data_IF_815845135263
#
_entry.id   IF_815845135263
#
_cell.length_a   1.000
_cell.length_b   1.000
_cell.length_c   1.000
_cell.angle_alpha   90.00
_cell.angle_beta   90.00
_cell.angle_gamma   90.00
#
_symmetry.space_group_name_H-M   'P 1'
#
loop_
_entity.id
_entity.type
_entity.pdbx_description
1 polymer ?
2 non-polymer ?
3 non-polymer ?
4 non-polymer ?
5 non-polymer ?
6 water ?
#
# COMPACT_ATOMS: atom_id res chain seq x y z
N UNK A 8 3.64 -13.51 -15.47
CA UNK A 8 3.47 -12.88 -14.17
C UNK A 8 4.25 -13.59 -13.07
N UNK A 9 5.21 -12.88 -12.49
CA UNK A 9 6.01 -13.42 -11.39
C UNK A 9 6.17 -12.31 -10.39
N UNK A 10 6.06 -12.65 -9.11
CA UNK A 10 6.20 -11.67 -8.04
C UNK A 10 7.16 -12.19 -7.01
N UNK A 11 8.00 -11.30 -6.51
CA UNK A 11 9.04 -11.63 -5.56
C UNK A 11 8.69 -11.44 -4.09
N UNK A 12 9.22 -12.30 -3.22
CA UNK A 12 9.01 -12.15 -1.78
C UNK A 12 10.14 -11.18 -1.42
N UNK A 13 9.79 -10.02 -0.90
CA UNK A 13 10.78 -9.00 -0.57
C UNK A 13 10.33 -8.24 0.66
N UNK A 14 10.50 -8.81 1.87
CA UNK A 14 10.06 -8.13 3.09
C UNK A 14 10.57 -6.70 3.22
N UNK A 15 9.66 -5.79 3.55
CA UNK A 15 10.02 -4.40 3.70
C UNK A 15 10.38 -3.64 2.45
N UNK A 16 10.33 -4.30 1.29
CA UNK A 16 10.64 -3.65 0.04
C UNK A 16 12.11 -3.34 -0.17
N UNK A 17 12.97 -3.84 0.69
CA UNK A 17 14.42 -3.59 0.61
C UNK A 17 15.06 -4.54 -0.37
N UNK A 18 15.74 -3.98 -1.36
CA UNK A 18 16.38 -4.78 -2.38
C UNK A 18 17.75 -4.18 -2.64
N UNK A 19 18.75 -5.03 -2.81
CA UNK A 19 20.09 -4.54 -3.04
C UNK A 19 20.30 -4.04 -4.45
N UNK A 20 21.33 -3.22 -4.65
CA UNK A 20 21.64 -2.74 -5.98
C UNK A 20 22.09 -3.88 -6.90
N UNK A 21 22.62 -4.94 -6.30
CA UNK A 21 23.07 -6.12 -7.01
C UNK A 21 21.84 -6.89 -7.46
N UNK A 22 20.85 -6.99 -6.58
CA UNK A 22 19.61 -7.68 -6.87
C UNK A 22 18.86 -6.89 -7.92
N UNK A 23 18.94 -5.57 -7.82
CA UNK A 23 18.26 -4.72 -8.78
C UNK A 23 18.78 -4.94 -10.19
N UNK A 24 20.10 -4.93 -10.36
CA UNK A 24 20.67 -5.13 -11.69
C UNK A 24 20.27 -6.47 -12.30
N UNK A 25 20.15 -7.50 -11.46
CA UNK A 25 19.77 -8.82 -11.93
C UNK A 25 18.31 -8.82 -12.38
N UNK A 26 17.44 -8.04 -11.72
CA UNK A 26 16.04 -8.00 -12.13
C UNK A 26 15.84 -7.08 -13.31
N UNK A 27 16.66 -6.04 -13.40
CA UNK A 27 16.58 -5.12 -14.51
C UNK A 27 16.91 -5.84 -15.83
N UNK A 28 17.95 -6.67 -15.79
CA UNK A 28 18.39 -7.44 -16.94
C UNK A 28 17.31 -8.41 -17.40
N UNK A 29 16.76 -9.16 -16.46
CA UNK A 29 15.73 -10.14 -16.78
C UNK A 29 14.50 -9.47 -17.37
N UNK A 30 14.01 -8.42 -16.72
CA UNK A 30 12.84 -7.70 -17.20
C UNK A 30 13.00 -7.33 -18.65
N UNK A 31 14.16 -6.78 -18.97
CA UNK A 31 14.44 -6.36 -20.32
C UNK A 31 14.63 -7.44 -21.35
N UNK A 32 15.30 -8.53 -20.98
CA UNK A 32 15.57 -9.59 -21.94
C UNK A 32 14.53 -10.68 -22.05
N UNK A 33 13.95 -11.07 -20.92
CA UNK A 33 13.05 -12.20 -20.91
C UNK A 33 11.57 -12.03 -20.62
N UNK A 34 11.02 -10.85 -20.87
CA UNK A 34 9.59 -10.65 -20.63
C UNK A 34 9.03 -9.92 -21.83
N UNK A 35 7.73 -10.05 -22.07
CA UNK A 35 7.08 -9.42 -23.19
C UNK A 35 7.06 -7.91 -23.06
N UNK A 36 6.71 -7.43 -21.86
CA UNK A 36 6.61 -6.00 -21.61
C UNK A 36 7.91 -5.24 -21.34
N UNK A 37 8.94 -5.96 -20.94
CA UNK A 37 10.24 -5.36 -20.65
C UNK A 37 10.25 -4.38 -19.49
N UNK A 38 9.26 -4.46 -18.62
CA UNK A 38 9.17 -3.52 -17.53
C UNK A 38 9.37 -4.17 -16.18
N UNK A 39 9.59 -3.33 -15.17
CA UNK A 39 9.68 -3.75 -13.79
C UNK A 39 8.47 -2.99 -13.28
N UNK A 40 7.58 -3.65 -12.56
CA UNK A 40 6.37 -2.99 -12.06
C UNK A 40 6.43 -3.12 -10.56
N UNK A 41 6.57 -2.00 -9.87
CA UNK A 41 6.63 -2.01 -8.42
C UNK A 41 5.19 -2.11 -7.98
N UNK A 42 4.94 -2.94 -6.97
CA UNK A 42 3.58 -3.12 -6.47
C UNK A 42 3.37 -2.33 -5.20
N UNK A 43 2.12 -2.21 -4.80
CA UNK A 43 1.82 -1.46 -3.61
C UNK A 43 2.01 -2.27 -2.32
N UNK A 44 2.64 -3.43 -2.44
CA UNK A 44 2.96 -4.24 -1.28
C UNK A 44 4.48 -4.30 -1.15
N UNK A 45 5.16 -3.32 -1.73
CA UNK A 45 6.61 -3.23 -1.62
C UNK A 45 7.43 -4.31 -2.29
N UNK A 46 7.00 -4.76 -3.46
CA UNK A 46 7.75 -5.77 -4.19
C UNK A 46 7.59 -5.46 -5.66
N UNK A 47 8.01 -6.35 -6.53
CA UNK A 47 7.92 -6.09 -7.95
C UNK A 47 7.38 -7.28 -8.73
N UNK A 48 6.91 -6.99 -9.95
CA UNK A 48 6.39 -8.01 -10.84
C UNK A 48 6.96 -7.86 -12.23
N UNK A 49 7.02 -9.00 -12.92
CA UNK A 49 7.45 -9.06 -14.32
C UNK A 49 6.13 -9.38 -15.03
N UNK A 50 5.98 -8.92 -16.26
CA UNK A 50 4.75 -9.17 -17.01
C UNK A 50 5.09 -9.83 -18.34
N UNK A 51 4.44 -10.95 -18.62
CA UNK A 51 4.68 -11.63 -19.87
C UNK A 51 6.01 -12.34 -19.90
N UNK A 52 6.21 -13.26 -18.97
CA UNK A 52 7.46 -13.97 -18.95
C UNK A 52 7.35 -15.05 -20.00
N UNK A 53 8.41 -15.20 -20.81
CA UNK A 53 8.42 -16.22 -21.85
C UNK A 53 8.85 -17.60 -21.33
N UNK A 59 13.84 -20.91 -14.47
CA UNK A 59 14.97 -20.02 -14.82
C UNK A 59 14.93 -18.69 -14.05
N UNK A 60 13.73 -18.13 -13.89
CA UNK A 60 13.57 -16.89 -13.13
C UNK A 60 13.94 -17.22 -11.69
N UNK A 61 13.60 -18.44 -11.25
CA UNK A 61 13.88 -18.89 -9.89
C UNK A 61 15.36 -19.04 -9.68
N UNK A 62 16.07 -19.40 -10.74
CA UNK A 62 17.50 -19.57 -10.66
C UNK A 62 18.15 -18.21 -10.69
N UNK A 63 17.53 -17.28 -11.41
CA UNK A 63 18.01 -15.90 -11.50
C UNK A 63 17.71 -15.18 -10.19
N UNK A 64 16.59 -15.53 -9.55
CA UNK A 64 16.22 -14.93 -8.29
C UNK A 64 17.14 -15.51 -7.23
N UNK A 65 17.15 -16.84 -7.15
CA UNK A 65 17.94 -17.59 -6.19
C UNK A 65 19.42 -17.21 -6.22
N UNK A 66 19.91 -16.90 -7.42
CA UNK A 66 21.31 -16.53 -7.60
C UNK A 66 21.65 -15.22 -6.92
N UNK A 67 20.68 -14.32 -6.80
CA UNK A 67 20.90 -13.04 -6.11
C UNK A 67 20.27 -13.04 -4.72
N UNK A 68 19.92 -14.24 -4.25
CA UNK A 68 19.33 -14.40 -2.93
C UNK A 68 17.88 -13.97 -2.81
N UNK A 69 17.11 -14.15 -3.87
CA UNK A 69 15.70 -13.78 -3.86
C UNK A 69 14.84 -15.01 -4.09
N UNK A 70 13.56 -14.94 -3.74
CA UNK A 70 12.66 -16.07 -3.97
C UNK A 70 11.22 -15.61 -4.16
N UNK A 71 10.48 -16.32 -4.98
CA UNK A 71 9.07 -16.01 -5.21
C UNK A 71 8.35 -16.97 -4.26
N UNK A 72 7.38 -16.47 -3.50
CA UNK A 72 6.64 -17.33 -2.54
C UNK A 72 5.94 -18.55 -3.14
N UNK A 76 -0.14 -23.23 -2.12
CA UNK A 76 -0.22 -23.63 -0.72
C UNK A 76 0.06 -22.47 0.23
N UNK A 77 1.04 -21.64 -0.12
CA UNK A 77 1.40 -20.50 0.71
C UNK A 77 0.53 -19.27 0.46
N UNK A 78 -0.29 -18.94 1.46
CA UNK A 78 -1.17 -17.79 1.38
C UNK A 78 -0.49 -16.55 1.95
N UNK A 79 0.77 -16.69 2.37
CA UNK A 79 1.46 -15.56 2.95
C UNK A 79 2.02 -14.60 1.90
N UNK A 80 1.39 -13.45 1.94
CA UNK A 80 1.69 -12.42 0.95
C UNK A 80 2.85 -11.54 1.41
N UNK A 81 3.46 -10.59 0.72
CA UNK A 81 4.62 -9.82 1.15
C UNK A 81 4.34 -9.01 2.43
N UNK A 82 5.24 -9.11 3.41
CA UNK A 82 5.15 -8.38 4.66
C UNK A 82 5.74 -6.99 4.44
N UNK A 83 4.93 -5.98 4.70
CA UNK A 83 5.35 -4.59 4.50
C UNK A 83 5.94 -3.96 5.75
N UNK A 84 6.78 -2.96 5.54
CA UNK A 84 7.39 -2.23 6.64
C UNK A 84 7.54 -0.77 6.22
N UNK A 85 7.07 0.16 7.05
CA UNK A 85 7.20 1.59 6.79
C UNK A 85 8.60 1.81 6.23
N UNK A 86 8.65 2.37 5.03
CA UNK A 86 9.89 2.58 4.31
C UNK A 86 10.83 3.72 4.66
N UNK A 87 10.30 4.85 5.08
CA UNK A 87 11.11 6.04 5.32
C UNK A 87 10.61 6.78 6.58
N UNK A 88 10.75 6.16 7.75
CA UNK A 88 10.27 6.79 8.98
C UNK A 88 10.91 8.12 9.33
N UNK A 89 10.14 9.02 9.92
CA UNK A 89 10.65 10.33 10.33
C UNK A 89 11.80 10.12 11.31
N UNK A 90 11.65 9.17 12.21
CA UNK A 90 12.70 8.83 13.16
C UNK A 90 13.48 7.76 12.40
N UNK A 91 14.40 8.19 11.55
CA UNK A 91 15.17 7.27 10.72
C UNK A 91 15.82 6.06 11.34
N UNK A 92 16.20 6.16 12.60
CA UNK A 92 16.87 5.04 13.24
C UNK A 92 15.98 3.85 13.51
N UNK A 93 14.67 4.06 13.61
CA UNK A 93 13.76 2.95 13.88
C UNK A 93 13.61 1.95 12.74
N UNK A 94 13.91 2.37 11.53
CA UNK A 94 13.76 1.49 10.37
C UNK A 94 14.46 0.15 10.47
N UNK A 95 15.73 0.17 10.88
CA UNK A 95 16.55 -1.04 10.99
C UNK A 95 15.92 -2.15 11.83
N UNK A 96 15.42 -1.82 13.01
CA UNK A 96 14.78 -2.82 13.86
C UNK A 96 13.41 -3.26 13.35
N UNK A 97 12.59 -2.30 12.93
CA UNK A 97 11.26 -2.60 12.44
C UNK A 97 11.43 -3.50 11.22
N UNK A 98 12.41 -3.19 10.37
CA UNK A 98 12.69 -3.97 9.17
C UNK A 98 13.14 -5.37 9.53
N UNK A 99 14.01 -5.47 10.54
CA UNK A 99 14.51 -6.77 11.00
C UNK A 99 13.30 -7.60 11.45
N UNK A 100 12.33 -6.97 12.09
CA UNK A 100 11.15 -7.69 12.51
C UNK A 100 10.23 -8.10 11.35
N UNK A 101 10.04 -7.23 10.35
CA UNK A 101 9.21 -7.59 9.19
C UNK A 101 9.81 -8.81 8.52
N UNK A 102 11.13 -8.85 8.48
CA UNK A 102 11.87 -9.94 7.88
C UNK A 102 11.70 -11.23 8.72
N UNK A 103 11.69 -11.10 10.05
CA UNK A 103 11.52 -12.25 10.94
C UNK A 103 10.12 -12.84 10.87
N UNK A 104 9.12 -11.99 10.77
CA UNK A 104 7.74 -12.45 10.66
C UNK A 104 7.54 -13.18 9.32
N UNK A 105 8.09 -12.58 8.27
CA UNK A 105 8.02 -13.15 6.94
C UNK A 105 8.59 -14.55 6.84
N UNK A 106 9.74 -14.81 7.44
CA UNK A 106 10.33 -16.15 7.38
C UNK A 106 9.62 -17.08 8.35
N UNK A 107 9.22 -16.54 9.48
CA UNK A 107 8.52 -17.31 10.49
C UNK A 107 7.18 -17.76 9.95
N UNK A 108 6.62 -16.99 9.02
CA UNK A 108 5.33 -17.33 8.46
C UNK A 108 5.39 -18.25 7.25
N UNK A 109 6.60 -18.48 6.73
CA UNK A 109 6.79 -19.35 5.59
C UNK A 109 6.53 -20.82 5.98
N UNK A 110 5.91 -21.62 5.07
CA UNK A 110 5.59 -23.04 5.33
C UNK A 110 6.74 -23.89 5.89
N UNK A 137 0.83 -24.62 7.65
CA UNK A 137 -0.60 -24.38 7.82
C UNK A 137 -1.19 -23.78 6.53
N UNK A 138 -2.24 -24.40 6.01
CA UNK A 138 -2.89 -23.91 4.79
C UNK A 138 -4.00 -22.94 5.15
N UNK A 139 -3.86 -21.70 4.70
CA UNK A 139 -4.83 -20.65 4.99
C UNK A 139 -6.03 -20.72 4.04
N UNK A 140 -7.22 -20.35 4.55
CA UNK A 140 -8.42 -20.38 3.71
C UNK A 140 -8.31 -19.37 2.57
N UNK A 141 -7.75 -18.27 2.79
CA UNK A 141 -7.55 -17.15 1.88
C UNK A 141 -6.16 -16.61 2.14
N UNK A 142 -5.77 -15.60 1.26
CA UNK A 142 -4.45 -15.00 1.47
C UNK A 142 -4.34 -14.19 2.75
N UNK A 143 -3.16 -14.21 3.35
CA UNK A 143 -2.91 -13.52 4.59
C UNK A 143 -1.89 -12.41 4.38
N UNK A 144 -2.26 -11.19 4.74
CA UNK A 144 -1.41 -10.04 4.54
C UNK A 144 -0.99 -9.40 5.87
N UNK A 145 0.32 -9.17 6.03
CA UNK A 145 0.88 -8.64 7.29
C UNK A 145 1.74 -7.41 7.10
N UNK A 146 1.79 -6.55 8.11
CA UNK A 146 2.65 -5.35 8.04
C UNK A 146 3.25 -4.99 9.39
N UNK A 147 4.30 -4.19 9.34
CA UNK A 147 4.97 -3.64 10.51
C UNK A 147 4.89 -2.14 10.22
N UNK A 148 4.22 -1.39 11.09
CA UNK A 148 4.03 0.05 10.90
C UNK A 148 4.84 0.86 11.92
N UNK A 149 5.38 2.00 11.47
CA UNK A 149 6.14 2.91 12.35
C UNK A 149 5.36 4.22 12.34
N UNK A 150 4.55 4.46 13.39
CA UNK A 150 3.79 5.71 13.43
C UNK A 150 4.79 6.85 13.35
N UNK A 151 4.35 8.04 12.91
CA UNK A 151 2.99 8.40 12.50
C UNK A 151 2.66 8.11 11.02
N UNK A 152 3.44 7.27 10.36
CA UNK A 152 3.19 6.96 8.97
C UNK A 152 2.43 5.67 8.77
N UNK A 153 1.39 5.74 7.94
CA UNK A 153 0.57 4.58 7.62
C UNK A 153 0.68 4.38 6.11
N UNK A 154 1.89 4.57 5.58
CA UNK A 154 2.15 4.40 4.15
C UNK A 154 1.82 2.98 3.69
N UNK A 155 1.98 2.01 4.60
CA UNK A 155 1.71 0.62 4.29
C UNK A 155 0.22 0.31 4.25
N UNK A 156 -0.61 1.27 4.66
CA UNK A 156 -2.06 1.14 4.63
C UNK A 156 -2.50 -0.09 5.42
N UNK A 157 -2.25 -0.03 6.72
CA UNK A 157 -2.55 -1.13 7.61
C UNK A 157 -3.98 -1.68 7.58
N UNK A 158 -4.95 -0.84 7.30
CA UNK A 158 -6.31 -1.34 7.33
C UNK A 158 -6.74 -2.22 6.20
N UNK A 159 -5.81 -2.50 5.28
CA UNK A 159 -6.07 -3.40 4.17
C UNK A 159 -5.48 -4.77 4.47
N UNK A 160 -4.93 -4.96 5.67
CA UNK A 160 -4.27 -6.22 6.03
C UNK A 160 -4.85 -6.98 7.21
N UNK A 161 -4.62 -8.30 7.18
CA UNK A 161 -5.08 -9.22 8.24
C UNK A 161 -4.37 -9.02 9.58
N UNK A 162 -3.05 -8.83 9.53
CA UNK A 162 -2.30 -8.71 10.77
C UNK A 162 -1.31 -7.56 10.69
N UNK A 163 -1.35 -6.69 11.68
CA UNK A 163 -0.50 -5.52 11.69
C UNK A 163 0.18 -5.33 13.03
N UNK A 164 1.48 -5.06 12.98
CA UNK A 164 2.28 -4.82 14.16
C UNK A 164 2.71 -3.37 14.12
N UNK A 165 2.09 -2.54 14.96
CA UNK A 165 2.40 -1.12 15.03
C UNK A 165 3.53 -0.94 16.07
N UNK A 166 4.72 -0.56 15.58
CA UNK A 166 5.89 -0.37 16.44
C UNK A 166 5.75 0.69 17.53
N UNK A 167 6.09 0.30 18.75
CA UNK A 167 6.07 1.22 19.90
C UNK A 167 7.55 1.31 20.33
N UNK A 168 8.08 2.52 20.36
CA UNK A 168 9.48 2.70 20.73
C UNK A 168 9.63 3.66 21.90
N UNK A 169 10.71 3.48 22.63
CA UNK A 169 11.07 4.34 23.76
C UNK A 169 12.56 4.55 23.58
N UNK A 170 13.00 5.79 23.74
CA UNK A 170 14.42 6.12 23.62
C UNK A 170 15.04 5.63 22.31
N UNK A 171 14.28 5.73 21.22
CA UNK A 171 14.80 5.31 19.92
C UNK A 171 14.94 3.81 19.74
N UNK A 172 14.38 3.07 20.68
CA UNK A 172 14.43 1.62 20.66
C UNK A 172 13.01 1.06 20.68
N UNK A 173 12.80 0.01 19.91
CA UNK A 173 11.51 -0.63 19.83
C UNK A 173 11.32 -1.42 21.10
N UNK A 174 10.17 -1.28 21.74
CA UNK A 174 9.91 -2.04 22.95
C UNK A 174 8.79 -3.07 22.75
N UNK A 175 7.95 -2.87 21.74
CA UNK A 175 6.87 -3.81 21.51
C UNK A 175 6.02 -3.38 20.33
N UNK A 176 4.86 -4.01 20.20
CA UNK A 176 3.96 -3.73 19.09
C UNK A 176 2.50 -3.72 19.51
N UNK A 177 1.72 -2.86 18.87
CA UNK A 177 0.29 -2.83 19.09
C UNK A 177 -0.19 -3.75 17.99
N UNK A 178 -1.04 -4.72 18.31
CA UNK A 178 -1.54 -5.64 17.29
C UNK A 178 -2.91 -5.20 16.77
N UNK A 179 -3.03 -5.05 15.45
CA UNK A 179 -4.31 -4.70 14.82
C UNK A 179 -4.62 -5.84 13.83
N UNK A 180 -5.79 -6.44 13.96
CA UNK A 180 -6.15 -7.58 13.14
C UNK A 180 -7.49 -7.50 12.41
N UNK A 181 -7.52 -7.99 11.18
CA UNK A 181 -8.77 -8.03 10.44
C UNK A 181 -9.09 -7.15 9.25
N UNK A 182 -8.11 -6.47 8.69
CA UNK A 182 -8.42 -5.62 7.55
C UNK A 182 -8.53 -6.42 6.29
N UNK A 183 -9.24 -5.89 5.29
CA UNK A 183 -9.40 -6.55 4.01
C UNK A 183 -10.28 -5.66 3.18
N UNK A 184 -9.95 -5.44 1.92
CA UNK A 184 -10.74 -4.52 1.06
C UNK A 184 -11.65 -5.11 -0.02
N UNK A 185 -11.35 -6.32 -0.45
CA UNK A 185 -12.07 -7.01 -1.48
C UNK A 185 -13.58 -7.15 -1.25
N UNK A 186 -14.35 -6.78 -2.26
CA UNK A 186 -15.79 -6.91 -2.21
C UNK A 186 -16.21 -7.50 -3.52
N UNK A 187 -17.48 -7.82 -3.63
CA UNK A 187 -18.02 -8.37 -4.85
C UNK A 187 -19.17 -7.43 -5.18
N UNK A 188 -19.23 -6.95 -6.40
CA UNK A 188 -20.31 -6.02 -6.75
C UNK A 188 -21.73 -6.51 -6.41
N UNK A 189 -22.50 -5.65 -5.73
CA UNK A 189 -23.88 -5.95 -5.38
C UNK A 189 -24.14 -7.07 -4.38
N UNK A 190 -23.07 -7.69 -3.90
CA UNK A 190 -23.13 -8.79 -2.94
C UNK A 190 -22.91 -8.21 -1.53
N UNK A 191 -24.00 -7.89 -0.85
CA UNK A 191 -23.93 -7.30 0.47
C UNK A 191 -23.40 -8.20 1.55
N UNK A 192 -22.96 -9.39 1.18
CA UNK A 192 -22.38 -10.33 2.14
C UNK A 192 -20.87 -10.14 2.19
N UNK A 193 -20.35 -9.35 1.26
CA UNK A 193 -18.93 -9.06 1.20
C UNK A 193 -18.79 -7.60 1.62
N UNK A 194 -17.63 -7.23 2.17
CA UNK A 194 -17.41 -5.86 2.61
C UNK A 194 -15.94 -5.61 2.88
N UNK A 195 -15.54 -4.34 2.83
CA UNK A 195 -14.18 -3.95 3.16
C UNK A 195 -14.23 -3.76 4.66
N UNK A 196 -13.16 -4.06 5.37
CA UNK A 196 -13.17 -3.90 6.82
C UNK A 196 -11.84 -3.35 7.29
N UNK A 197 -11.86 -2.57 8.35
CA UNK A 197 -10.62 -2.01 8.91
C UNK A 197 -10.14 -2.96 10.00
N UNK A 198 -8.87 -2.91 10.37
CA UNK A 198 -8.32 -3.80 11.38
C UNK A 198 -8.75 -3.38 12.76
N UNK A 199 -8.91 -4.35 13.66
CA UNK A 199 -9.31 -4.11 15.03
C UNK A 199 -8.14 -4.24 15.99
N UNK A 200 -8.08 -3.37 16.99
CA UNK A 200 -7.03 -3.40 18.01
C UNK A 200 -7.27 -4.53 18.97
N UNK A 201 -6.23 -5.31 19.20
CA UNK A 201 -6.26 -6.43 20.12
C UNK A 201 -5.56 -6.01 21.41
N UNK A 202 -4.40 -5.38 21.30
CA UNK A 202 -3.65 -4.96 22.46
C UNK A 202 -2.18 -4.86 22.14
N UNK A 203 -1.38 -4.53 23.16
CA UNK A 203 0.05 -4.38 23.06
C UNK A 203 0.76 -5.66 23.54
N UNK A 204 1.90 -5.96 22.94
CA UNK A 204 2.68 -7.13 23.31
C UNK A 204 4.16 -6.75 23.28
N UNK A 205 4.91 -7.17 24.29
CA UNK A 205 6.34 -6.90 24.37
C UNK A 205 6.95 -7.56 23.17
N UNK A 206 8.00 -6.95 22.66
CA UNK A 206 8.71 -7.41 21.49
C UNK A 206 8.99 -8.91 21.49
N UNK A 207 9.26 -9.46 22.67
CA UNK A 207 9.59 -10.88 22.82
C UNK A 207 8.48 -11.85 22.41
N UNK A 208 7.23 -11.43 22.46
CA UNK A 208 6.12 -12.31 22.11
C UNK A 208 5.65 -12.19 20.67
N UNK A 209 6.37 -11.41 19.89
CA UNK A 209 6.02 -11.16 18.51
C UNK A 209 5.72 -12.39 17.67
N UNK A 210 6.69 -13.29 17.55
CA UNK A 210 6.50 -14.47 16.73
C UNK A 210 5.42 -15.43 17.18
N UNK A 211 5.23 -15.55 18.48
CA UNK A 211 4.23 -16.43 19.08
C UNK A 211 2.84 -15.89 18.82
N UNK A 212 2.72 -14.57 18.84
CA UNK A 212 1.45 -13.89 18.61
C UNK A 212 1.11 -13.98 17.13
N UNK A 213 2.14 -13.85 16.29
CA UNK A 213 1.99 -13.92 14.84
C UNK A 213 1.47 -15.29 14.40
N UNK A 214 2.07 -16.32 14.94
CA UNK A 214 1.72 -17.70 14.64
C UNK A 214 0.32 -17.98 15.15
N UNK A 215 0.00 -17.49 16.34
CA UNK A 215 -1.31 -17.69 16.95
C UNK A 215 -2.43 -17.08 16.13
N UNK A 216 -2.22 -15.89 15.58
CA UNK A 216 -3.27 -15.27 14.76
C UNK A 216 -3.49 -16.10 13.50
N UNK A 217 -2.39 -16.54 12.89
CA UNK A 217 -2.44 -17.35 11.69
C UNK A 217 -3.17 -18.67 11.88
N UNK A 218 -2.80 -19.39 12.94
CA UNK A 218 -3.43 -20.68 13.17
C UNK A 218 -4.89 -20.55 13.58
N UNK A 219 -5.23 -19.51 14.33
CA UNK A 219 -6.61 -19.32 14.75
C UNK A 219 -7.51 -19.02 13.55
N UNK A 220 -6.98 -18.27 12.60
CA UNK A 220 -7.70 -17.94 11.39
C UNK A 220 -7.82 -19.19 10.53
N UNK A 221 -6.75 -19.97 10.48
CA UNK A 221 -6.68 -21.20 9.72
C UNK A 221 -7.74 -22.20 10.18
N UNK A 222 -7.93 -22.29 11.49
CA UNK A 222 -8.88 -23.23 12.07
C UNK A 222 -10.32 -22.77 12.05
N UNK A 223 -10.54 -21.50 12.34
CA UNK A 223 -11.89 -20.93 12.40
C UNK A 223 -12.44 -20.39 11.10
N UNK A 224 -11.58 -20.18 10.11
CA UNK A 224 -12.01 -19.65 8.83
C UNK A 224 -13.11 -20.49 8.25
N UNK A 225 -13.99 -19.88 7.45
CA UNK A 225 -15.10 -20.56 6.80
C UNK A 225 -14.63 -21.75 5.96
N UNK A 226 -15.13 -22.94 6.29
CA UNK A 226 -14.75 -24.18 5.59
C UNK A 226 -15.48 -24.45 4.28
N UNK A 227 -16.57 -23.75 4.06
CA UNK A 227 -17.36 -23.94 2.86
C UNK A 227 -17.05 -22.96 1.73
N UNK A 228 -17.41 -21.69 1.96
CA UNK A 228 -17.27 -20.63 0.98
C UNK A 228 -15.97 -19.84 1.04
N UNK A 229 -15.29 -19.77 -0.10
CA UNK A 229 -14.03 -19.06 -0.25
C UNK A 229 -14.13 -17.52 -0.15
N UNK A 230 -15.32 -16.97 -0.43
CA UNK A 230 -15.55 -15.50 -0.36
C UNK A 230 -15.84 -14.98 1.04
N UNK A 231 -15.89 -15.88 2.02
CA UNK A 231 -16.20 -15.51 3.41
C UNK A 231 -15.14 -16.10 4.33
N UNK A 232 -14.04 -16.52 3.73
CA UNK A 232 -12.94 -17.16 4.42
C UNK A 232 -11.85 -16.23 4.97
N UNK A 233 -11.86 -14.98 4.56
CA UNK A 233 -10.88 -14.00 5.02
C UNK A 233 -11.07 -13.73 6.53
N UNK A 234 -9.99 -13.39 7.24
CA UNK A 234 -10.02 -13.10 8.68
C UNK A 234 -11.05 -12.05 9.05
N UNK A 235 -11.23 -11.03 8.21
CA UNK A 235 -12.20 -9.99 8.47
C UNK A 235 -13.61 -10.56 8.69
N UNK A 236 -13.90 -11.66 7.97
CA UNK A 236 -15.18 -12.35 8.06
C UNK A 236 -15.25 -13.22 9.30
N UNK A 237 -14.13 -13.85 9.63
CA UNK A 237 -14.03 -14.69 10.80
C UNK A 237 -14.25 -13.88 12.09
N UNK A 238 -13.61 -12.72 12.17
CA UNK A 238 -13.71 -11.85 13.35
C UNK A 238 -15.11 -11.41 13.62
N UNK A 239 -15.84 -11.16 12.54
CA UNK A 239 -17.24 -10.72 12.64
C UNK A 239 -18.17 -11.85 13.04
N UNK A 240 -17.81 -13.08 12.68
CA UNK A 240 -18.63 -14.25 13.02
C UNK A 240 -18.42 -14.63 14.49
N UNK A 241 -17.17 -14.74 14.91
CA UNK A 241 -16.85 -15.11 16.27
C UNK A 241 -16.75 -13.93 17.22
N UNK A 242 -16.33 -12.77 16.70
CA UNK A 242 -16.20 -11.60 17.54
C UNK A 242 -14.74 -11.37 17.90
N UNK A 243 -14.32 -10.11 17.94
CA UNK A 243 -12.93 -9.76 18.28
C UNK A 243 -12.47 -10.33 19.61
N UNK A 244 -13.29 -10.20 20.63
CA UNK A 244 -12.93 -10.68 21.96
C UNK A 244 -12.72 -12.19 22.01
N UNK A 245 -13.52 -12.93 21.25
CA UNK A 245 -13.41 -14.39 21.20
C UNK A 245 -12.14 -14.80 20.49
N UNK A 246 -11.87 -14.15 19.37
CA UNK A 246 -10.68 -14.41 18.56
C UNK A 246 -9.46 -14.00 19.38
N UNK A 247 -9.56 -12.86 20.04
CA UNK A 247 -8.48 -12.33 20.88
C UNK A 247 -8.14 -13.30 22.00
N UNK A 248 -9.15 -13.78 22.73
CA UNK A 248 -8.94 -14.71 23.84
C UNK A 248 -8.24 -15.97 23.38
N UNK A 249 -8.56 -16.41 22.17
CA UNK A 249 -7.95 -17.60 21.64
C UNK A 249 -6.50 -17.36 21.28
N UNK A 250 -6.21 -16.16 20.77
CA UNK A 250 -4.85 -15.80 20.40
C UNK A 250 -3.96 -15.78 21.65
N UNK A 251 -4.49 -15.24 22.75
CA UNK A 251 -3.77 -15.19 24.00
C UNK A 251 -3.48 -16.59 24.51
N UNK A 252 -4.51 -17.43 24.50
CA UNK A 252 -4.35 -18.80 24.95
C UNK A 252 -3.30 -19.55 24.14
N UNK A 253 -3.38 -19.44 22.81
CA UNK A 253 -2.43 -20.12 21.94
C UNK A 253 -1.03 -19.54 22.03
N UNK A 254 -0.94 -18.22 22.18
CA UNK A 254 0.36 -17.54 22.26
C UNK A 254 1.05 -17.69 23.62
N UNK A 255 0.25 -17.83 24.68
CA UNK A 255 0.81 -17.99 26.02
C UNK A 255 1.07 -16.65 26.69
N UNK A 256 0.30 -15.64 26.30
CA UNK A 256 0.44 -14.29 26.85
C UNK A 256 -0.92 -13.64 27.00
N UNK A 257 -0.94 -12.50 27.68
CA UNK A 257 -2.15 -11.71 27.82
C UNK A 257 -1.75 -10.39 27.24
N UNK A 258 -2.54 -9.89 26.31
CA UNK A 258 -2.23 -8.62 25.70
C UNK A 258 -2.35 -7.54 26.76
N UNK A 259 -1.53 -6.50 26.64
CA UNK A 259 -1.58 -5.35 27.54
C UNK A 259 -2.42 -4.29 26.81
N UNK A 260 -2.87 -3.25 27.52
CA UNK A 260 -3.66 -2.21 26.89
C UNK A 260 -2.88 -1.62 25.73
N UNK A 261 -3.62 -1.11 24.75
CA UNK A 261 -3.02 -0.51 23.58
C UNK A 261 -2.21 0.71 24.02
N UNK A 262 -1.04 0.90 23.42
CA UNK A 262 -0.26 2.06 23.75
C UNK A 262 -0.52 3.09 22.68
N UNK A 263 -0.58 4.37 23.07
CA UNK A 263 -0.84 5.46 22.13
C UNK A 263 -0.02 5.49 20.84
N UNK A 264 -0.70 5.84 19.75
CA UNK A 264 -0.09 5.94 18.44
C UNK A 264 -1.10 6.70 17.62
N UNK A 265 -0.61 7.38 16.60
CA UNK A 265 -1.48 8.14 15.74
C UNK A 265 -0.75 8.28 14.43
N UNK A 266 -1.48 8.51 13.35
CA UNK A 266 -0.86 8.64 12.05
C UNK A 266 -1.10 10.03 11.55
N UNK A 267 -0.20 10.51 10.72
CA UNK A 267 -0.34 11.81 10.14
C UNK A 267 -0.55 11.71 8.64
N UNK A 268 -0.24 10.56 8.04
CA UNK A 268 -0.43 10.43 6.61
C UNK A 268 0.01 9.10 6.07
N UNK A 269 -0.09 8.95 4.75
CA UNK A 269 0.27 7.72 4.05
C UNK A 269 1.14 7.93 2.82
N UNK A 270 1.52 9.17 2.55
CA UNK A 270 2.32 9.43 1.37
C UNK A 270 3.81 9.22 1.58
N UNK A 271 4.53 9.11 0.49
CA UNK A 271 5.97 8.95 0.55
C UNK A 271 6.54 10.35 0.74
N UNK A 272 7.85 10.44 0.98
CA UNK A 272 8.52 11.72 1.19
C UNK A 272 9.39 11.94 -0.02
N UNK A 273 8.73 12.39 -1.08
CA UNK A 273 9.34 12.62 -2.36
C UNK A 273 10.47 13.63 -2.25
N UNK A 274 11.61 13.28 -2.84
CA UNK A 274 12.75 14.17 -2.77
C UNK A 274 13.75 13.65 -1.76
N UNK A 275 14.63 14.55 -1.31
CA UNK A 275 15.66 14.22 -0.35
C UNK A 275 15.23 14.41 1.07
N UNK A 276 15.55 13.43 1.91
CA UNK A 276 15.28 13.55 3.34
C UNK A 276 16.57 13.10 3.97
N UNK A 277 16.86 13.68 5.13
CA UNK A 277 18.07 13.37 5.88
C UNK A 277 17.84 12.15 6.76
N UNK A 278 18.68 11.13 6.60
CA UNK A 278 18.57 9.95 7.43
C UNK A 278 19.53 10.04 8.60
N UNK A 279 20.07 8.91 9.03
CA UNK A 279 21.01 8.90 10.14
C UNK A 279 22.44 9.07 9.61
N UNK A 280 23.35 9.55 10.46
CA UNK A 280 24.75 9.77 10.09
C UNK A 280 24.74 10.86 9.04
N UNK A 281 25.53 10.71 7.98
CA UNK A 281 25.55 11.70 6.90
C UNK A 281 24.82 11.12 5.69
N UNK A 282 23.87 10.23 5.96
CA UNK A 282 23.13 9.58 4.90
C UNK A 282 21.84 10.27 4.54
N UNK A 283 21.52 10.24 3.25
CA UNK A 283 20.32 10.86 2.74
C UNK A 283 19.48 9.84 1.96
N UNK A 284 18.19 10.09 1.90
CA UNK A 284 17.29 9.19 1.18
C UNK A 284 16.58 9.96 0.09
N UNK A 285 16.71 9.51 -1.15
CA UNK A 285 16.03 10.17 -2.26
C UNK A 285 14.86 9.28 -2.71
N UNK A 286 13.64 9.71 -2.43
CA UNK A 286 12.47 8.93 -2.88
C UNK A 286 12.07 9.49 -4.25
N UNK A 287 11.94 8.60 -5.23
CA UNK A 287 11.54 9.02 -6.56
C UNK A 287 10.09 8.66 -6.86
N UNK A 288 9.33 9.62 -7.38
CA UNK A 288 7.95 9.33 -7.77
C UNK A 288 7.96 8.55 -9.09
N UNK A 289 7.36 7.37 -9.10
CA UNK A 289 7.28 6.58 -10.32
C UNK A 289 5.81 6.34 -10.61
N UNK A 290 5.29 6.97 -11.66
CA UNK A 290 3.89 6.81 -11.99
C UNK A 290 3.51 5.35 -12.21
N UNK A 291 2.51 4.90 -11.47
CA UNK A 291 2.06 3.52 -11.51
C UNK A 291 3.17 2.54 -11.22
N UNK A 292 4.31 3.03 -10.75
CA UNK A 292 5.42 2.16 -10.45
C UNK A 292 5.91 1.39 -11.67
N UNK A 293 5.53 1.83 -12.86
CA UNK A 293 5.93 1.15 -14.08
C UNK A 293 7.28 1.66 -14.53
N UNK A 294 8.29 0.81 -14.42
CA UNK A 294 9.63 1.17 -14.79
C UNK A 294 9.96 0.66 -16.18
N UNK A 295 9.95 1.58 -17.13
CA UNK A 295 10.25 1.26 -18.52
C UNK A 295 10.95 2.46 -19.12
N UNK A 296 11.70 2.24 -20.17
CA UNK A 296 12.34 3.38 -20.80
C UNK A 296 11.38 3.96 -21.79
N UNK A 297 11.08 5.23 -21.62
CA UNK A 297 10.18 5.91 -22.50
C UNK A 297 10.97 6.88 -23.33
N UNK A 298 10.40 7.30 -24.47
CA UNK A 298 11.08 8.25 -25.35
C UNK A 298 11.35 9.50 -24.52
N UNK A 299 12.65 9.79 -24.38
CA UNK A 299 13.12 10.95 -23.63
C UNK A 299 13.05 10.80 -22.10
N UNK A 300 12.54 9.66 -21.62
CA UNK A 300 12.47 9.43 -20.17
C UNK A 300 12.95 8.02 -19.92
N UNK A 301 14.27 7.81 -20.01
CA UNK A 301 14.88 6.50 -19.79
C UNK A 301 14.83 6.12 -18.32
N UNK A 302 13.61 5.90 -17.81
CA UNK A 302 13.41 5.55 -16.41
C UNK A 302 14.14 4.29 -16.00
N UNK A 303 14.02 3.27 -16.82
CA UNK A 303 14.64 1.97 -16.52
C UNK A 303 16.17 2.04 -16.55
N UNK A 304 16.72 2.66 -17.58
CA UNK A 304 18.17 2.79 -17.70
C UNK A 304 18.66 3.66 -16.55
N UNK A 305 17.90 4.71 -16.28
CA UNK A 305 18.22 5.63 -15.20
C UNK A 305 18.41 4.91 -13.88
N UNK A 306 17.48 4.02 -13.55
CA UNK A 306 17.60 3.28 -12.29
C UNK A 306 18.73 2.28 -12.34
N UNK A 307 19.11 1.83 -13.54
CA UNK A 307 20.23 0.92 -13.66
C UNK A 307 21.52 1.69 -13.42
N UNK A 308 21.64 2.88 -14.01
CA UNK A 308 22.85 3.69 -13.84
C UNK A 308 23.05 4.07 -12.37
N UNK A 309 21.95 4.34 -11.67
CA UNK A 309 22.02 4.68 -10.26
C UNK A 309 22.40 3.42 -9.49
N UNK A 310 21.82 2.29 -9.88
CA UNK A 310 22.10 1.04 -9.20
C UNK A 310 23.59 0.77 -9.23
N UNK A 311 24.21 1.04 -10.36
CA UNK A 311 25.64 0.78 -10.47
C UNK A 311 26.55 1.64 -9.58
N UNK A 312 26.11 2.86 -9.24
CA UNK A 312 26.95 3.73 -8.41
C UNK A 312 26.45 3.95 -6.98
N UNK A 313 25.25 3.47 -6.67
CA UNK A 313 24.69 3.67 -5.34
C UNK A 313 25.37 2.85 -4.27
N UNK A 314 25.58 3.49 -3.13
CA UNK A 314 26.23 2.88 -1.96
C UNK A 314 25.38 1.88 -1.15
N UNK A 315 24.13 2.25 -0.86
CA UNK A 315 23.28 1.38 -0.09
C UNK A 315 22.37 0.58 -1.00
N UNK A 316 21.11 0.46 -0.59
CA UNK A 316 20.14 -0.25 -1.40
C UNK A 316 18.97 0.63 -1.78
N UNK A 317 17.94 -0.01 -2.34
CA UNK A 317 16.71 0.66 -2.76
C UNK A 317 15.62 0.14 -1.84
N UNK A 318 14.55 0.91 -1.71
CA UNK A 318 13.43 0.47 -0.91
C UNK A 318 12.20 0.72 -1.77
N UNK A 319 11.44 -0.34 -2.06
CA UNK A 319 10.22 -0.22 -2.85
C UNK A 319 9.12 0.15 -1.85
N UNK A 320 8.42 1.25 -2.08
CA UNK A 320 7.40 1.70 -1.16
C UNK A 320 6.00 1.14 -1.48
N UNK A 321 5.12 1.24 -0.51
CA UNK A 321 3.76 0.77 -0.64
C UNK A 321 2.95 1.72 -1.48
N UNK A 322 3.60 2.73 -2.05
CA UNK A 322 2.93 3.69 -2.90
C UNK A 322 3.46 3.56 -4.32
N UNK A 323 4.12 2.44 -4.58
CA UNK A 323 4.68 2.11 -5.90
C UNK A 323 5.80 3.06 -6.34
N UNK A 324 6.58 3.53 -5.36
CA UNK A 324 7.70 4.45 -5.62
C UNK A 324 8.98 3.80 -5.20
N UNK A 325 10.08 4.49 -5.41
CA UNK A 325 11.36 3.91 -5.07
C UNK A 325 12.28 4.84 -4.32
N UNK A 326 12.87 4.34 -3.25
CA UNK A 326 13.78 5.14 -2.44
C UNK A 326 15.20 4.67 -2.64
N UNK A 327 16.07 5.60 -3.01
CA UNK A 327 17.49 5.30 -3.14
C UNK A 327 17.95 5.63 -1.72
N UNK A 328 18.16 4.58 -0.93
CA UNK A 328 18.52 4.73 0.48
C UNK A 328 19.98 4.69 0.89
N UNK A 329 20.32 5.53 1.87
CA UNK A 329 21.69 5.55 2.36
C UNK A 329 22.70 6.13 1.41
N UNK A 330 22.38 7.31 0.88
CA UNK A 330 23.27 8.01 -0.01
C UNK A 330 24.13 8.94 0.85
N UNK A 331 25.46 8.74 0.83
CA UNK A 331 26.32 9.60 1.62
C UNK A 331 26.15 11.02 1.08
N UNK A 332 26.16 12.02 1.96
CA UNK A 332 26.00 13.41 1.52
C UNK A 332 26.90 13.76 0.34
N UNK A 333 28.10 13.19 0.30
CA UNK A 333 29.04 13.47 -0.80
C UNK A 333 28.56 12.93 -2.15
N UNK A 334 27.73 11.89 -2.10
CA UNK A 334 27.19 11.24 -3.30
C UNK A 334 25.86 11.81 -3.83
N UNK A 335 25.23 12.67 -3.06
CA UNK A 335 23.95 13.27 -3.44
C UNK A 335 23.94 13.88 -4.82
N UNK A 336 25.01 14.57 -5.16
CA UNK A 336 25.10 15.21 -6.47
C UNK A 336 25.20 14.24 -7.63
N UNK A 337 25.92 13.14 -7.46
CA UNK A 337 26.07 12.15 -8.52
C UNK A 337 24.72 11.50 -8.79
N UNK A 338 24.10 10.98 -7.74
CA UNK A 338 22.81 10.32 -7.82
C UNK A 338 21.77 11.25 -8.40
N UNK A 339 21.73 12.48 -7.90
CA UNK A 339 20.73 13.41 -8.37
C UNK A 339 20.87 13.79 -9.83
N UNK A 340 22.10 13.83 -10.32
CA UNK A 340 22.32 14.20 -11.71
C UNK A 340 21.66 13.15 -12.59
N UNK A 341 21.95 11.88 -12.32
CA UNK A 341 21.37 10.76 -13.07
C UNK A 341 19.85 10.76 -13.01
N UNK A 342 19.29 10.73 -11.80
CA UNK A 342 17.85 10.72 -11.63
C UNK A 342 17.19 11.87 -12.36
N UNK A 343 17.86 13.02 -12.41
CA UNK A 343 17.32 14.21 -13.08
C UNK A 343 17.34 14.08 -14.60
N UNK A 344 18.46 13.59 -15.13
CA UNK A 344 18.64 13.41 -16.57
C UNK A 344 17.69 12.34 -17.10
N UNK A 345 17.47 11.30 -16.31
CA UNK A 345 16.60 10.20 -16.71
C UNK A 345 15.11 10.48 -16.62
N UNK A 346 14.73 11.62 -16.04
CA UNK A 346 13.31 11.94 -15.90
C UNK A 346 12.68 11.32 -14.67
N UNK A 347 13.50 10.84 -13.74
CA UNK A 347 13.02 10.22 -12.52
C UNK A 347 12.58 11.26 -11.52
N UNK A 348 13.08 12.48 -11.68
CA UNK A 348 12.72 13.56 -10.78
C UNK A 348 11.85 14.64 -11.41
N UNK A 349 11.12 14.27 -12.45
CA UNK A 349 10.23 15.24 -13.10
C UNK A 349 9.19 15.57 -12.07
N UNK A 350 9.01 16.85 -11.83
CA UNK A 350 8.07 17.31 -10.84
C UNK A 350 6.63 17.09 -11.24
N UNK A 351 5.84 16.58 -10.30
CA UNK A 351 4.42 16.34 -10.52
C UNK A 351 3.70 17.08 -9.41
N UNK A 352 2.39 17.12 -9.47
CA UNK A 352 1.66 17.82 -8.44
C UNK A 352 1.54 16.91 -7.21
N UNK A 353 1.24 17.52 -6.05
CA UNK A 353 1.10 16.72 -4.84
C UNK A 353 -0.07 15.77 -5.08
N UNK A 354 -1.03 16.15 -5.92
CA UNK A 354 -2.17 15.29 -6.23
C UNK A 354 -1.70 14.01 -6.88
N UNK A 355 -0.86 14.13 -7.90
CA UNK A 355 -0.38 12.96 -8.57
C UNK A 355 0.40 12.05 -7.62
N UNK A 356 1.17 12.65 -6.72
CA UNK A 356 1.97 11.88 -5.78
C UNK A 356 1.13 11.10 -4.82
N UNK A 357 -0.10 11.54 -4.57
CA UNK A 357 -0.96 10.82 -3.65
C UNK A 357 -2.11 10.07 -4.31
N UNK A 358 -1.92 9.68 -5.56
CA UNK A 358 -2.93 8.95 -6.31
C UNK A 358 -2.36 7.57 -6.61
N UNK A 359 -3.22 6.56 -6.71
CA UNK A 359 -2.73 5.21 -6.99
C UNK A 359 -3.73 4.38 -7.81
N UNK A 360 -3.23 3.40 -8.55
CA UNK A 360 -4.07 2.52 -9.35
C UNK A 360 -3.41 1.14 -9.41
N UNK A 361 -4.23 0.11 -9.63
CA UNK A 361 -3.78 -1.27 -9.75
C UNK A 361 -3.34 -1.52 -11.19
N UNK A 362 -2.79 -2.70 -11.46
CA UNK A 362 -2.35 -3.04 -12.80
C UNK A 362 -3.51 -3.04 -13.82
N UNK A 363 -4.52 -3.88 -13.56
CA UNK A 363 -5.68 -3.98 -14.44
C UNK A 363 -5.22 -4.39 -15.85
N UNK A 364 -5.93 -3.95 -16.89
CA UNK A 364 -5.54 -4.27 -18.25
C UNK A 364 -4.16 -3.71 -18.48
N UNK A 365 -3.40 -4.30 -19.41
CA UNK A 365 -3.74 -5.46 -20.26
C UNK A 365 -3.47 -6.87 -19.69
N UNK A 366 -2.72 -6.93 -18.61
CA UNK A 366 -2.34 -8.21 -18.03
C UNK A 366 -3.29 -8.88 -17.06
N UNK A 367 -4.12 -8.12 -16.36
CA UNK A 367 -4.98 -8.77 -15.40
C UNK A 367 -6.18 -9.41 -16.04
N UNK A 368 -6.45 -10.69 -15.73
CA UNK A 368 -7.60 -11.40 -16.29
C UNK A 368 -8.93 -11.09 -15.60
N UNK A 369 -8.85 -10.49 -14.42
CA UNK A 369 -10.05 -10.19 -13.67
C UNK A 369 -10.49 -8.76 -13.84
N UNK A 370 -9.71 -8.00 -14.59
CA UNK A 370 -10.00 -6.59 -14.80
C UNK A 370 -11.35 -6.29 -15.44
N UNK A 371 -12.02 -5.24 -14.97
CA UNK A 371 -13.30 -4.83 -15.52
C UNK A 371 -13.18 -3.47 -16.21
N UNK A 372 -12.34 -2.61 -15.66
CA UNK A 372 -12.14 -1.27 -16.22
C UNK A 372 -10.66 -0.95 -16.09
N UNK A 373 -10.17 -0.04 -16.92
CA UNK A 373 -8.76 0.36 -16.90
C UNK A 373 -8.41 1.03 -15.57
N UNK A 374 -7.18 0.87 -15.12
CA UNK A 374 -6.75 1.49 -13.88
C UNK A 374 -5.39 2.14 -14.10
N UNK A 375 -4.35 1.34 -14.20
CA UNK A 375 -3.03 1.89 -14.44
C UNK A 375 -3.00 2.75 -15.69
N UNK A 376 -3.54 2.23 -16.77
CA UNK A 376 -3.52 2.98 -18.02
C UNK A 376 -4.48 4.16 -18.08
N UNK A 377 -5.39 4.23 -17.13
CA UNK A 377 -6.37 5.30 -17.07
C UNK A 377 -5.90 6.43 -16.14
N UNK A 378 -5.21 6.05 -15.07
CA UNK A 378 -4.78 7.00 -14.08
C UNK A 378 -4.04 8.26 -14.53
N UNK A 379 -3.02 8.12 -15.38
CA UNK A 379 -2.28 9.32 -15.82
C UNK A 379 -3.11 10.47 -16.40
N UNK A 380 -3.95 10.19 -17.41
CA UNK A 380 -4.75 11.24 -18.00
C UNK A 380 -5.88 11.63 -17.11
N UNK A 381 -6.31 10.71 -16.28
CA UNK A 381 -7.39 11.02 -15.37
C UNK A 381 -6.82 12.06 -14.40
N UNK A 382 -5.62 11.82 -13.87
CA UNK A 382 -5.06 12.81 -12.96
C UNK A 382 -4.72 14.12 -13.68
N UNK A 383 -4.52 14.04 -14.99
CA UNK A 383 -4.25 15.24 -15.79
C UNK A 383 -5.49 16.09 -15.61
N UNK A 384 -6.64 15.43 -15.69
CA UNK A 384 -7.93 16.11 -15.54
C UNK A 384 -8.16 16.67 -14.14
N UNK A 385 -7.79 15.87 -13.14
CA UNK A 385 -7.94 16.24 -11.74
C UNK A 385 -7.02 17.40 -11.41
N UNK A 386 -5.83 17.41 -11.99
CA UNK A 386 -4.90 18.51 -11.76
C UNK A 386 -5.54 19.80 -12.26
N UNK A 387 -6.22 19.74 -13.40
CA UNK A 387 -6.88 20.92 -13.93
C UNK A 387 -7.93 21.41 -12.97
N UNK A 388 -8.69 20.48 -12.42
CA UNK A 388 -9.75 20.84 -11.50
C UNK A 388 -9.19 21.42 -10.22
N UNK A 389 -8.07 20.89 -9.75
CA UNK A 389 -7.48 21.40 -8.52
C UNK A 389 -7.00 22.84 -8.78
N UNK A 390 -6.37 23.06 -9.94
CA UNK A 390 -5.88 24.39 -10.31
C UNK A 390 -7.04 25.39 -10.45
N UNK A 391 -8.11 24.96 -11.10
CA UNK A 391 -9.30 25.78 -11.30
C UNK A 391 -9.87 26.26 -9.96
N UNK A 392 -9.72 25.45 -8.91
CA UNK A 392 -10.23 25.83 -7.61
C UNK A 392 -9.24 26.43 -6.61
N UNK A 393 -8.02 26.70 -7.06
CA UNK A 393 -7.02 27.28 -6.18
C UNK A 393 -6.49 26.32 -5.13
N UNK A 394 -6.45 25.05 -5.50
CA UNK A 394 -5.98 24.01 -4.60
C UNK A 394 -4.92 23.13 -5.23
N UNK A 395 -4.14 23.71 -6.14
CA UNK A 395 -3.07 23.00 -6.84
C UNK A 395 -2.00 22.50 -5.88
N UNK A 396 -1.93 23.08 -4.70
CA UNK A 396 -0.93 22.66 -3.72
C UNK A 396 -1.50 21.63 -2.76
N UNK A 397 -2.78 21.32 -2.90
CA UNK A 397 -3.44 20.36 -2.04
C UNK A 397 -3.42 18.97 -2.67
N UNK A 398 -4.01 18.02 -1.97
CA UNK A 398 -4.08 16.68 -2.49
C UNK A 398 -5.28 15.98 -1.89
N UNK A 399 -5.78 14.99 -2.62
CA UNK A 399 -6.91 14.15 -2.23
C UNK A 399 -6.36 12.76 -2.49
N UNK A 400 -6.42 11.89 -1.49
CA UNK A 400 -5.91 10.52 -1.68
C UNK A 400 -6.91 9.88 -2.68
N UNK A 401 -6.47 9.71 -3.92
CA UNK A 401 -7.33 9.23 -4.99
C UNK A 401 -6.82 7.98 -5.60
N UNK A 402 -7.65 6.96 -5.61
CA UNK A 402 -7.25 5.66 -6.10
C UNK A 402 -8.29 4.99 -7.00
N UNK A 403 -7.78 4.27 -7.98
CA UNK A 403 -8.60 3.59 -8.95
C UNK A 403 -8.23 2.13 -8.95
N UNK A 404 -9.23 1.31 -8.78
CA UNK A 404 -9.00 -0.11 -8.77
C UNK A 404 -9.86 -0.65 -9.93
N UNK A 405 -9.29 -1.52 -10.74
CA UNK A 405 -9.98 -2.02 -11.91
C UNK A 405 -11.13 -3.02 -11.78
N UNK A 406 -11.39 -3.46 -10.56
CA UNK A 406 -12.46 -4.40 -10.30
C UNK A 406 -12.57 -4.40 -8.77
N UNK A 407 -13.67 -4.94 -8.21
CA UNK A 407 -13.88 -4.96 -6.76
C UNK A 407 -12.89 -5.71 -5.88
N UNK A 408 -11.99 -6.49 -6.47
CA UNK A 408 -10.97 -7.20 -5.70
C UNK A 408 -10.22 -6.16 -4.88
N UNK A 409 -10.08 -4.96 -5.44
CA UNK A 409 -9.49 -3.86 -4.68
C UNK A 409 -8.01 -3.66 -4.53
N UNK A 410 -7.22 -4.22 -5.43
CA UNK A 410 -5.77 -4.11 -5.41
C UNK A 410 -5.25 -2.65 -5.34
N UNK A 411 -5.97 -1.73 -5.94
CA UNK A 411 -5.57 -0.34 -5.94
C UNK A 411 -5.86 0.38 -4.64
N UNK A 412 -6.45 -0.35 -3.69
CA UNK A 412 -6.81 0.17 -2.36
C UNK A 412 -7.73 1.38 -2.37
N UNK A 413 -8.62 1.40 -3.35
CA UNK A 413 -9.59 2.46 -3.49
C UNK A 413 -10.51 2.44 -2.30
N UNK A 414 -10.66 1.29 -1.65
CA UNK A 414 -11.57 1.21 -0.49
C UNK A 414 -11.03 1.82 0.80
N UNK A 415 -9.87 2.47 0.72
CA UNK A 415 -9.31 3.17 1.86
C UNK A 415 -8.97 4.59 1.44
N UNK A 416 -9.35 4.98 0.23
CA UNK A 416 -9.07 6.31 -0.29
C UNK A 416 -10.14 7.33 0.08
N UNK A 417 -9.82 8.61 -0.10
CA UNK A 417 -10.80 9.68 0.17
C UNK A 417 -11.79 9.66 -0.99
N UNK A 418 -11.27 9.37 -2.19
CA UNK A 418 -12.07 9.26 -3.42
C UNK A 418 -11.56 7.99 -4.08
N UNK A 419 -12.40 6.96 -4.09
CA UNK A 419 -12.02 5.71 -4.71
C UNK A 419 -12.87 5.42 -5.95
N UNK A 420 -12.24 4.89 -6.99
CA UNK A 420 -12.95 4.53 -8.23
C UNK A 420 -12.81 3.03 -8.31
N UNK A 421 -13.94 2.34 -8.45
CA UNK A 421 -13.95 0.89 -8.51
C UNK A 421 -14.58 0.42 -9.82
N UNK A 422 -13.74 -0.11 -10.71
CA UNK A 422 -14.17 -0.59 -12.00
C UNK A 422 -15.36 -1.51 -11.98
N UNK A 423 -16.32 -1.22 -12.86
CA UNK A 423 -17.52 -2.04 -12.94
C UNK A 423 -17.68 -2.63 -14.35
N UNK A 424 -17.17 -1.93 -15.35
CA UNK A 424 -17.23 -2.36 -16.76
C UNK A 424 -16.30 -1.46 -17.56
N UNK A 425 -16.07 -1.74 -18.85
CA UNK A 425 -15.20 -0.88 -19.65
C UNK A 425 -15.60 0.58 -19.54
N UNK A 426 -14.70 1.40 -19.02
CA UNK A 426 -14.98 2.82 -18.88
C UNK A 426 -15.98 3.24 -17.81
N UNK A 427 -16.38 2.33 -16.92
CA UNK A 427 -17.37 2.65 -15.88
C UNK A 427 -16.85 2.33 -14.50
N UNK A 428 -17.19 3.15 -13.53
CA UNK A 428 -16.70 2.90 -12.20
C UNK A 428 -17.71 3.29 -11.16
N UNK A 429 -17.57 2.70 -9.99
CA UNK A 429 -18.40 3.07 -8.86
C UNK A 429 -17.51 4.14 -8.24
N UNK A 430 -18.09 5.24 -7.80
CA UNK A 430 -17.35 6.34 -7.19
C UNK A 430 -17.67 6.29 -5.71
N UNK A 431 -16.64 6.18 -4.88
CA UNK A 431 -16.79 6.11 -3.44
C UNK A 431 -16.14 7.37 -2.86
N UNK A 432 -16.73 7.94 -1.81
CA UNK A 432 -16.22 9.15 -1.19
C UNK A 432 -16.29 9.02 0.31
N UNK A 433 -15.45 9.77 1.01
CA UNK A 433 -15.52 9.79 2.45
C UNK A 433 -14.48 9.09 3.28
N UNK A 434 -13.39 8.68 2.65
CA UNK A 434 -12.33 8.06 3.42
C UNK A 434 -11.55 9.24 4.00
N UNK A 435 -10.39 8.99 4.57
CA UNK A 435 -9.65 10.11 5.08
C UNK A 435 -8.20 10.02 4.65
N UNK A 436 -7.43 11.06 4.92
CA UNK A 436 -6.02 11.06 4.55
C UNK A 436 -5.19 9.94 5.15
N UNK A 437 -5.48 9.59 6.39
CA UNK A 437 -4.72 8.53 7.04
C UNK A 437 -5.13 7.10 6.72
N UNK A 438 -6.33 6.93 6.17
CA UNK A 438 -6.76 5.60 5.77
C UNK A 438 -7.38 4.74 6.84
N UNK A 439 -8.21 5.35 7.68
CA UNK A 439 -8.83 4.61 8.74
C UNK A 439 -10.35 4.52 8.55
N UNK A 440 -10.85 4.93 7.39
CA UNK A 440 -12.29 4.90 7.14
C UNK A 440 -12.55 4.41 5.73
N UNK A 441 -13.61 3.62 5.56
CA UNK A 441 -13.96 3.07 4.25
C UNK A 441 -14.91 4.03 3.53
N UNK A 442 -14.62 4.38 2.26
CA UNK A 442 -15.53 5.29 1.56
C UNK A 442 -16.81 4.58 1.08
N UNK A 443 -17.95 5.20 1.30
CA UNK A 443 -19.23 4.65 0.91
C UNK A 443 -19.44 4.95 -0.56
N UNK A 444 -20.19 4.09 -1.25
CA UNK A 444 -20.45 4.33 -2.65
C UNK A 444 -21.33 5.56 -2.78
N UNK A 445 -20.85 6.51 -3.57
CA UNK A 445 -21.55 7.75 -3.80
C UNK A 445 -22.33 7.67 -5.11
N UNK A 446 -21.72 7.15 -6.17
CA UNK A 446 -22.40 7.00 -7.46
C UNK A 446 -21.98 5.68 -8.04
N UNK A 447 -22.85 5.08 -8.83
CA UNK A 447 -22.59 3.76 -9.36
C UNK A 447 -22.51 3.68 -10.87
N UNK A 448 -21.61 2.84 -11.36
CA UNK A 448 -21.45 2.58 -12.79
C UNK A 448 -21.49 3.81 -13.68
N UNK A 449 -20.66 4.81 -13.38
CA UNK A 449 -20.63 6.03 -14.16
C UNK A 449 -19.33 6.13 -14.91
N UNK A 450 -19.32 7.00 -15.91
CA UNK A 450 -18.16 7.20 -16.76
C UNK A 450 -17.27 8.35 -16.31
N UNK A 451 -16.09 8.44 -16.90
CA UNK A 451 -15.16 9.50 -16.54
C UNK A 451 -15.79 10.89 -16.64
N UNK A 452 -16.39 11.24 -17.80
CA UNK A 452 -17.00 12.57 -17.88
C UNK A 452 -17.98 12.79 -16.74
N UNK A 453 -18.63 11.71 -16.29
CA UNK A 453 -19.59 11.81 -15.19
C UNK A 453 -18.84 11.95 -13.87
N UNK A 454 -17.72 11.24 -13.74
CA UNK A 454 -16.93 11.30 -12.52
C UNK A 454 -16.32 12.71 -12.37
N UNK A 455 -15.72 13.20 -13.44
CA UNK A 455 -15.13 14.53 -13.45
C UNK A 455 -16.12 15.63 -13.10
N UNK A 456 -17.35 15.53 -13.60
CA UNK A 456 -18.37 16.55 -13.32
C UNK A 456 -18.73 16.58 -11.85
N UNK A 457 -18.80 15.41 -11.23
CA UNK A 457 -19.12 15.34 -9.82
C UNK A 457 -17.98 15.91 -9.01
N UNK A 458 -16.75 15.54 -9.36
CA UNK A 458 -15.57 16.03 -8.63
C UNK A 458 -15.39 17.55 -8.80
N UNK A 459 -15.61 18.04 -10.01
CA UNK A 459 -15.49 19.47 -10.29
C UNK A 459 -16.34 20.18 -9.23
N UNK A 460 -17.56 19.71 -9.06
CA UNK A 460 -18.46 20.30 -8.09
C UNK A 460 -18.07 20.11 -6.62
N UNK A 461 -17.67 18.91 -6.25
CA UNK A 461 -17.29 18.69 -4.86
C UNK A 461 -15.99 19.40 -4.49
N UNK A 462 -14.98 19.33 -5.33
CA UNK A 462 -13.71 20.01 -5.07
C UNK A 462 -13.91 21.50 -4.89
N UNK A 463 -14.84 22.06 -5.66
CA UNK A 463 -15.14 23.47 -5.56
C UNK A 463 -15.74 23.79 -4.22
N UNK A 464 -16.66 22.96 -3.74
CA UNK A 464 -17.27 23.21 -2.43
C UNK A 464 -16.21 23.07 -1.35
N UNK A 465 -15.34 22.09 -1.53
CA UNK A 465 -14.27 21.87 -0.55
C UNK A 465 -13.32 23.06 -0.49
N UNK A 466 -12.85 23.49 -1.65
CA UNK A 466 -11.92 24.61 -1.74
C UNK A 466 -12.45 25.88 -1.06
N UNK A 467 -13.77 26.05 -1.09
CA UNK A 467 -14.43 27.21 -0.49
C UNK A 467 -15.04 27.01 0.90
N UNK A 468 -15.39 25.77 1.27
CA UNK A 468 -16.05 25.56 2.55
C UNK A 468 -15.29 24.83 3.63
N UNK A 469 -14.14 24.27 3.28
CA UNK A 469 -13.39 23.52 4.27
C UNK A 469 -12.80 24.34 5.37
N UNK A 470 -12.58 23.69 6.51
CA UNK A 470 -11.96 24.36 7.63
C UNK A 470 -10.45 24.33 7.41
N UNK A 471 -9.71 24.99 8.28
CA UNK A 471 -8.26 25.04 8.18
C UNK A 471 -7.68 23.63 8.27
N UNK A 472 -6.95 23.23 7.24
CA UNK A 472 -6.33 21.91 7.22
C UNK A 472 -7.24 20.69 7.12
N UNK A 473 -8.48 20.90 6.68
CA UNK A 473 -9.45 19.81 6.55
C UNK A 473 -9.34 19.07 5.23
N UNK A 474 -9.15 17.76 5.31
CA UNK A 474 -9.03 16.96 4.11
C UNK A 474 -10.36 16.84 3.37
N UNK A 475 -10.30 16.54 2.09
CA UNK A 475 -11.49 16.37 1.26
C UNK A 475 -12.44 15.32 1.79
N UNK A 476 -11.91 14.14 2.10
CA UNK A 476 -12.72 13.06 2.62
C UNK A 476 -13.51 13.48 3.83
N UNK A 477 -12.84 14.01 4.84
CA UNK A 477 -13.51 14.46 6.06
C UNK A 477 -14.55 15.50 5.77
N UNK A 478 -14.24 16.37 4.83
CA UNK A 478 -15.16 17.41 4.46
C UNK A 478 -16.47 16.83 3.90
N UNK A 479 -16.41 15.87 2.97
CA UNK A 479 -17.64 15.31 2.40
C UNK A 479 -18.51 14.69 3.48
N UNK A 480 -17.90 14.21 4.55
CA UNK A 480 -18.64 13.63 5.66
C UNK A 480 -19.19 14.75 6.56
N UNK A 481 -18.37 15.74 6.90
CA UNK A 481 -18.82 16.86 7.74
C UNK A 481 -19.95 17.62 7.06
N UNK A 482 -19.75 17.90 5.79
CA UNK A 482 -20.70 18.64 4.96
C UNK A 482 -21.93 17.85 4.52
N UNK A 483 -22.05 16.60 4.95
CA UNK A 483 -23.22 15.81 4.59
C UNK A 483 -23.38 15.32 3.16
N UNK A 484 -22.31 15.37 2.38
CA UNK A 484 -22.32 14.91 1.01
C UNK A 484 -22.39 13.37 0.98
N UNK A 485 -21.83 12.73 2.00
CA UNK A 485 -21.81 11.28 2.06
C UNK A 485 -21.89 10.87 3.54
N UNK A 486 -22.61 9.80 3.83
CA UNK A 486 -22.72 9.30 5.20
C UNK A 486 -21.45 8.50 5.43
N UNK A 487 -20.90 8.55 6.64
CA UNK A 487 -19.68 7.79 6.89
C UNK A 487 -20.00 6.32 7.10
N UNK A 488 -19.00 5.48 6.90
CA UNK A 488 -19.14 4.04 7.11
C UNK A 488 -18.54 3.85 8.49
N UNK A 489 -19.39 3.59 9.47
CA UNK A 489 -18.96 3.43 10.85
C UNK A 489 -18.71 2.01 11.32
N UNK A 490 -19.32 1.04 10.64
CA UNK A 490 -19.22 -0.36 11.05
C UNK A 490 -19.37 -1.12 9.73
N UNK A 491 -18.32 -1.13 8.87
CA UNK A 491 -18.34 -1.80 7.58
C UNK A 491 -19.13 -3.07 7.39
N UNK A 492 -19.02 -4.03 8.31
CA UNK A 492 -19.78 -5.28 8.19
C UNK A 492 -21.29 -5.07 8.21
N UNK A 493 -21.73 -3.99 8.86
CA UNK A 493 -23.14 -3.67 8.95
C UNK A 493 -23.65 -2.44 8.20
N UNK A 494 -22.82 -1.42 7.98
CA UNK A 494 -23.30 -0.21 7.29
C UNK A 494 -22.59 0.27 6.02
N UNK A 495 -21.76 -0.58 5.44
CA UNK A 495 -21.04 -0.22 4.22
C UNK A 495 -21.99 -0.07 3.04
N UNK A 496 -22.93 -1.00 2.92
CA UNK A 496 -23.90 -1.01 1.84
C UNK A 496 -25.19 -0.30 2.17
N UNK A 497 -25.73 0.43 1.21
CA UNK A 497 -27.00 1.12 1.39
C UNK A 497 -28.15 0.16 1.05
#
# INVERSE_FOLDING_TARGET
>A
LEPRHAMLLRCRLPGGVITTKQWQAIDKFAGENTIYGSIRLTNRQTFQFHGILKKNVKPVHQMLHSVGLDALATANDMNRNVLCTSNPYESQLHAEAYEWAKKISEHLLPRTRAYAEIWLDQEKVATTDEEPILGQTYLPRKFKTTVVIPPQNDIDLHANDMNFVAIAENGKLVGFNLLVGGGLSIEHGNKKTYARTASEFGYLPLEHTLAVAEAVVTTQRDWGNRTDRKNAKTKYTLERVGVETFKAEVERRAGIKFEPIRPYEFTGRGDRIGWVKGIDDNWHLTLFIENGRILDYPARPLKTGLLEIAKIHKGDFRITANQNLIIAGVPESEKAKIEKIAKESGLMNAVTPQRENSMACVSFPTCPLAMAEAERFLPSFIDNIDNLMAKHGVSDEHIVMRVTGCPNGCGRAMLAEVGLVGKAPGRYNLHLGGNRIGTRIPRMYKENITEPEILASLDELIGRWAKEREAGEGFGDFTVRAGIIRPVLDPARDLWD
#
